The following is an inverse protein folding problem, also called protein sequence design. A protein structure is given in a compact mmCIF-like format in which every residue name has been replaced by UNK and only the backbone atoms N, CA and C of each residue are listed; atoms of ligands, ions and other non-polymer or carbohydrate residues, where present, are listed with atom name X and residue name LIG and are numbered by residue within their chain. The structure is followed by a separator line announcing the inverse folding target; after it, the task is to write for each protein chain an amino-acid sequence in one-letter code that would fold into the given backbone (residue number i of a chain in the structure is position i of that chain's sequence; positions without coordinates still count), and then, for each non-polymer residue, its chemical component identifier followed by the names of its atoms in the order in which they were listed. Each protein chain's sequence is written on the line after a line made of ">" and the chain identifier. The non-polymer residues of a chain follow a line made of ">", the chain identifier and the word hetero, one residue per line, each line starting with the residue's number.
data_IF_729231952198
#
_entry.id   IF_729231952198
#
_cell.length_a   1.000
_cell.length_b   1.000
_cell.length_c   1.000
_cell.angle_alpha   90.00
_cell.angle_beta   90.00
_cell.angle_gamma   90.00
#
_symmetry.space_group_name_H-M   'P 1'
#
loop_
_entity.id
_entity.type
_entity.pdbx_description
1 polymer ?
#
# COMPACT_ATOMS: atom_id res chain seq x y z
N UNK A 1 -78.16 2.65 39.62
CA UNK A 1 -78.00 2.91 41.48
C UNK A 1 -76.77 1.76 40.84
N UNK A 2 -75.57 2.28 42.06
CA UNK A 2 -74.58 1.26 42.44
C UNK A 2 -74.11 -0.04 41.13
N UNK A 3 -72.60 0.11 41.51
CA UNK A 3 -71.40 0.65 42.51
C UNK A 3 -70.20 0.22 41.90
N UNK A 4 -69.20 0.77 42.12
CA UNK A 4 -67.87 0.91 41.41
C UNK A 4 -66.85 -0.69 42.41
N UNK A 5 -66.32 -1.39 42.00
CA UNK A 5 -65.63 -1.73 42.16
C UNK A 5 -64.30 -1.65 41.00
N UNK A 6 -63.38 -0.83 41.39
CA UNK A 6 -61.80 -1.23 40.65
C UNK A 6 -61.16 -2.12 41.35
N UNK A 7 -60.63 -2.96 40.26
CA UNK A 7 -59.32 -3.60 40.85
C UNK A 7 -58.21 -3.47 39.65
N UNK A 8 -57.78 -2.32 40.71
CA UNK A 8 -56.10 -2.27 40.28
C UNK A 8 -55.23 -2.78 39.50
N UNK A 9 -55.62 -3.67 38.31
CA UNK A 9 -54.60 -4.72 38.28
C UNK A 9 -52.65 -4.25 37.94
N UNK A 10 -52.20 -4.16 39.22
CA UNK A 10 -51.09 -3.79 38.99
C UNK A 10 -49.88 -4.61 37.94
N UNK A 11 -49.68 -4.13 36.96
CA UNK A 11 -49.33 -5.03 35.73
C UNK A 11 -47.74 -4.99 35.81
N UNK A 12 -47.09 -5.69 36.38
CA UNK A 12 -45.70 -5.50 36.51
C UNK A 12 -45.04 -5.96 35.21
N UNK A 13 -44.65 -5.09 34.04
CA UNK A 13 -44.18 -5.50 33.16
C UNK A 13 -42.84 -5.63 33.35
N UNK A 14 -42.50 -7.28 33.42
CA UNK A 14 -40.93 -7.55 33.16
C UNK A 14 -40.70 -7.32 32.05
N UNK A 15 -39.04 -6.01 31.32
CA UNK A 15 -38.98 -5.81 30.43
C UNK A 15 -37.42 -6.88 30.29
N UNK A 16 -37.26 -8.01 29.92
CA UNK A 16 -36.37 -8.60 29.40
C UNK A 16 -35.58 -8.02 28.64
N UNK A 17 -34.81 -7.54 29.12
CA UNK A 17 -33.28 -6.99 28.45
C UNK A 17 -32.70 -8.16 27.82
N UNK A 18 -32.63 -8.46 26.74
CA UNK A 18 -31.91 -9.89 26.21
C UNK A 18 -30.75 -9.03 25.43
N UNK A 19 -29.29 -9.03 26.59
CA UNK A 19 -28.34 -8.35 25.22
C UNK A 19 -27.55 -9.13 25.24
N UNK A 20 -27.39 -9.10 23.21
CA UNK A 20 -26.26 -10.03 22.89
C UNK A 20 -24.89 -9.76 23.32
N UNK A 21 -24.32 -10.24 23.57
CA UNK A 21 -22.90 -10.31 24.15
C UNK A 21 -22.61 -10.92 22.55
N UNK A 22 -21.81 -10.25 21.80
CA UNK A 22 -21.08 -10.75 20.07
C UNK A 22 -19.82 -10.84 21.10
N UNK A 23 -19.34 -12.38 21.03
CA UNK A 23 -18.11 -12.90 21.53
C UNK A 23 -17.55 -12.77 20.27
N UNK A 24 -16.74 -11.97 20.18
CA UNK A 24 -15.63 -11.73 18.85
C UNK A 24 -14.46 -12.89 19.10
N UNK A 25 -14.71 -14.09 18.50
CA UNK A 25 -13.73 -15.20 18.89
C UNK A 25 -12.20 -14.51 17.76
N UNK A 26 -11.04 -14.18 18.25
CA UNK A 26 -10.22 -14.11 17.28
C UNK A 26 -9.42 -15.20 17.42
N UNK A 27 -9.97 -16.02 16.18
CA UNK A 27 -9.35 -16.96 15.83
C UNK A 27 -7.98 -16.87 15.27
N UNK A 28 -6.96 -17.39 15.89
CA UNK A 28 -5.37 -17.08 16.02
C UNK A 28 -5.12 -18.59 15.56
N UNK A 29 -5.26 -18.55 14.34
CA UNK A 29 -4.74 -19.69 13.31
C UNK A 29 -2.60 -19.41 13.45
N UNK A 30 -2.42 -20.33 14.47
CA UNK A 30 -0.96 -20.29 15.05
C UNK A 30 -0.44 -21.59 14.05
N UNK A 31 0.04 -20.66 12.45
CA UNK A 31 0.19 -21.94 11.87
C UNK A 31 1.67 -22.57 12.37
N UNK A 32 0.93 -23.87 12.39
CA UNK A 32 2.16 -24.79 13.14
C UNK A 32 3.72 -24.92 12.24
N UNK A 33 3.54 -24.68 10.96
CA UNK A 33 5.35 -23.81 10.25
C UNK A 33 5.79 -22.83 11.24
N UNK A 34 6.09 -22.46 12.48
CA UNK A 34 7.62 -22.06 13.30
C UNK A 34 8.27 -22.66 12.42
N UNK A 35 9.01 -22.12 11.64
CA UNK A 35 10.11 -21.98 10.70
C UNK A 35 11.35 -21.78 11.66
N UNK A 36 11.91 -23.22 12.44
CA UNK A 36 12.85 -23.27 13.08
C UNK A 36 13.70 -21.95 12.60
N UNK A 37 13.99 -21.37 13.89
CA UNK A 37 14.61 -19.95 13.35
C UNK A 37 16.17 -20.51 13.34
N UNK A 38 16.74 -20.54 12.18
CA UNK A 38 18.24 -21.15 11.86
C UNK A 38 19.07 -19.81 12.07
N UNK A 39 19.67 -19.53 13.46
CA UNK A 39 20.82 -18.16 13.96
C UNK A 39 22.24 -18.13 12.85
N UNK A 40 22.07 -19.26 12.21
CA UNK A 40 23.37 -19.56 11.23
C UNK A 40 22.69 -19.12 9.38
N UNK A 41 21.23 -19.07 9.79
CA UNK A 41 20.88 -18.68 8.41
C UNK A 41 21.55 -17.72 7.40
N UNK A 42 22.19 -17.48 5.99
CA UNK A 42 22.76 -16.48 5.53
C UNK A 42 21.68 -15.27 5.74
N UNK A 43 21.91 -13.96 6.10
CA UNK A 43 20.88 -13.22 5.81
C UNK A 43 21.72 -12.35 4.59
N UNK A 44 20.35 -11.78 3.98
CA UNK A 44 20.53 -11.27 2.87
C UNK A 44 21.36 -10.10 3.03
N UNK A 45 22.43 -9.50 2.44
CA UNK A 45 22.84 -8.28 2.22
C UNK A 45 22.73 -7.17 1.35
N UNK A 46 21.47 -7.78 0.94
CA UNK A 46 20.48 -7.03 -0.26
C UNK A 46 19.96 -5.90 0.50
N UNK A 47 20.22 -4.29 0.26
CA UNK A 47 19.34 -3.83 0.81
C UNK A 47 17.96 -3.86 -0.23
N UNK A 48 17.39 -3.75 0.58
CA UNK A 48 15.85 -3.25 -0.01
C UNK A 48 15.27 -2.00 -0.85
N UNK A 49 16.42 -1.18 -0.67
CA UNK A 49 15.95 0.05 -0.70
C UNK A 49 17.37 1.20 -2.01
N UNK A 50 18.29 0.27 -1.83
CA UNK A 50 19.67 0.77 -2.63
C UNK A 50 18.77 1.83 -4.03
N UNK A 51 17.70 1.06 -4.90
CA UNK A 51 17.33 1.21 -5.88
C UNK A 51 16.36 2.51 -6.14
N UNK A 52 15.38 2.41 -5.59
CA UNK A 52 14.72 3.37 -4.80
C UNK A 52 14.99 5.04 -4.42
N UNK A 53 16.33 4.97 -3.60
CA UNK A 53 16.89 5.94 -2.87
C UNK A 53 17.75 6.51 -3.93
N UNK A 54 18.31 5.70 -5.26
CA UNK A 54 18.49 6.09 -6.15
C UNK A 54 17.68 7.03 -6.93
N UNK A 55 16.28 6.17 -7.23
CA UNK A 55 15.31 6.73 -7.91
C UNK A 55 14.93 8.40 -7.19
N UNK A 56 15.34 8.51 -6.08
CA UNK A 56 14.40 9.62 -5.13
C UNK A 56 15.91 10.95 -5.61
N UNK A 57 17.04 10.27 -6.39
CA UNK A 57 17.83 11.62 -6.47
C UNK A 57 17.65 11.66 -8.01
N UNK A 58 16.62 11.14 -8.34
CA UNK A 58 16.32 11.87 -10.10
C UNK A 58 15.84 12.68 -10.09
N UNK A 59 15.92 13.40 -10.94
CA UNK A 59 14.91 15.29 -11.11
C UNK A 59 14.69 14.80 -12.59
N UNK A 60 13.23 15.16 -12.27
CA UNK A 60 12.30 15.57 -14.07
C UNK A 60 12.03 16.97 -14.55
N UNK A 61 13.07 16.90 -15.67
CA UNK A 61 13.39 18.08 -16.62
C UNK A 61 12.52 18.74 -17.41
N UNK A 62 11.75 17.84 -17.68
CA UNK A 62 11.14 18.37 -18.94
C UNK A 62 9.85 17.39 -19.32
N UNK A 63 9.33 17.38 -19.43
CA UNK A 63 7.61 16.47 -20.60
C UNK A 63 7.20 17.24 -22.00
N UNK A 64 7.37 16.39 -22.50
CA UNK A 64 7.11 16.57 -23.78
C UNK A 64 5.96 15.66 -24.44
N UNK A 65 4.66 16.02 -24.89
CA UNK A 65 3.12 15.56 -25.07
C UNK A 65 2.78 16.04 -26.67
N UNK A 66 2.26 15.11 -27.51
CA UNK A 66 1.40 15.62 -28.55
C UNK A 66 1.11 14.47 -29.68
N UNK A 67 -0.49 14.74 -30.18
CA UNK A 67 -0.44 13.28 -31.14
C UNK A 67 -0.33 12.04 -30.85
N UNK A 68 -0.81 11.34 -29.23
CA UNK A 68 -0.84 10.36 -28.78
C UNK A 68 0.41 9.90 -28.48
N UNK A 69 1.39 10.79 -28.40
CA UNK A 69 2.88 10.18 -28.15
C UNK A 69 2.95 11.09 -26.92
N UNK A 70 3.80 10.41 -25.47
CA UNK A 70 3.75 11.16 -24.61
C UNK A 70 5.48 10.56 -23.93
N UNK A 71 6.46 11.45 -23.82
CA UNK A 71 8.23 11.65 -23.53
C UNK A 71 8.44 12.55 -22.75
N UNK A 72 9.03 11.80 -21.49
CA UNK A 72 9.97 12.57 -20.39
C UNK A 72 11.05 12.68 -20.72
N UNK A 73 11.67 13.88 -19.68
CA UNK A 73 13.58 14.04 -19.91
C UNK A 73 13.72 14.52 -18.78
N UNK A 74 14.75 13.22 -17.87
CA UNK A 74 15.14 13.40 -16.66
C UNK A 74 16.56 13.61 -16.50
N UNK A 75 17.11 13.63 -15.40
CA UNK A 75 18.88 13.58 -14.77
C UNK A 75 19.31 13.03 -13.69
N UNK A 76 19.54 12.07 -13.34
CA UNK A 76 20.82 11.63 -12.57
C UNK A 76 21.65 13.03 -11.71
N UNK A 77 21.83 13.09 -10.45
CA UNK A 77 21.99 14.89 -10.09
C UNK A 77 23.37 14.96 -10.77
N UNK A 78 24.25 14.19 -11.16
CA UNK A 78 25.72 14.29 -11.32
C UNK A 78 25.36 13.54 -13.18
N UNK A 79 24.56 13.13 -14.25
CA UNK A 79 24.21 12.63 -14.93
C UNK A 79 23.63 13.57 -15.77
N UNK A 80 24.22 13.04 -17.57
CA UNK A 80 23.52 13.19 -18.41
C UNK A 80 21.94 13.05 -18.89
N UNK A 81 21.27 14.12 -19.07
CA UNK A 81 19.89 14.37 -19.10
C UNK A 81 19.24 13.15 -20.45
N UNK A 82 18.57 12.14 -19.54
CA UNK A 82 18.34 10.90 -20.38
C UNK A 82 16.74 11.45 -20.60
N UNK A 83 16.22 10.93 -21.89
CA UNK A 83 14.84 10.49 -22.48
C UNK A 83 14.06 9.13 -21.67
N UNK A 84 12.55 9.75 -21.44
CA UNK A 84 12.10 8.60 -20.83
C UNK A 84 11.09 8.43 -21.39
N UNK A 85 10.22 7.08 -21.55
CA UNK A 85 9.34 6.81 -22.26
C UNK A 85 8.38 5.51 -21.57
N UNK A 86 7.21 5.46 -22.02
CA UNK A 86 6.40 4.28 -21.33
C UNK A 86 7.36 3.11 -21.90
N UNK A 87 7.32 1.97 -20.55
CA UNK A 87 7.75 0.69 -20.78
C UNK A 87 9.63 0.48 -20.87
N UNK A 88 10.02 1.65 -20.59
CA UNK A 88 11.75 2.03 -20.38
C UNK A 88 11.83 1.42 -19.08
N UNK A 89 12.58 0.52 -18.98
CA UNK A 89 13.68 0.37 -18.02
C UNK A 89 14.41 1.21 -17.35
N UNK A 90 14.49 1.99 -15.92
CA UNK A 90 14.87 2.87 -15.86
C UNK A 90 16.73 2.73 -14.74
N UNK A 91 16.08 1.34 -13.49
CA UNK A 91 17.28 0.63 -13.16
C UNK A 91 17.02 -0.62 -13.08
N UNK A 92 17.73 -1.77 -12.75
CA UNK A 92 17.38 -2.67 -13.12
C UNK A 92 15.99 -3.72 -12.75
N UNK A 93 15.19 -3.02 -11.59
CA UNK A 93 13.74 -3.61 -11.59
C UNK A 93 12.60 -2.73 -11.70
N UNK A 94 13.44 -1.54 -12.13
CA UNK A 94 12.05 -0.19 -12.35
C UNK A 94 12.03 0.25 -13.76
N UNK A 95 10.93 0.11 -13.87
CA UNK A 95 10.16 0.72 -15.53
C UNK A 95 9.33 1.60 -15.30
N UNK A 96 9.06 2.79 -16.09
CA UNK A 96 7.65 3.58 -16.49
C UNK A 96 7.09 3.29 -16.90
N UNK A 97 5.66 3.26 -15.97
CA UNK A 97 4.60 3.13 -16.26
C UNK A 97 3.56 3.72 -16.85
N UNK A 98 3.63 5.28 -16.36
CA UNK A 98 2.58 6.66 -16.98
C UNK A 98 3.70 7.54 -16.98
N UNK A 99 3.52 8.32 -17.65
CA UNK A 99 3.93 9.39 -18.02
C UNK A 99 3.02 10.77 -17.58
N UNK A 100 2.78 11.85 -16.66
CA UNK A 100 2.06 12.31 -16.48
C UNK A 100 2.24 14.05 -17.27
N UNK A 101 1.39 15.17 -16.66
CA UNK A 101 1.88 16.37 -17.17
C UNK A 101 3.01 16.76 -16.52
N UNK A 102 2.91 16.48 -14.82
CA UNK A 102 4.30 17.07 -14.19
C UNK A 102 5.22 15.71 -13.34
N UNK A 103 4.81 14.52 -14.08
CA UNK A 103 5.34 13.78 -13.01
C UNK A 103 5.44 12.17 -13.96
N UNK A 104 6.58 11.30 -13.46
CA UNK A 104 6.50 9.98 -14.09
C UNK A 104 6.53 9.31 -13.04
N UNK A 105 5.83 7.94 -13.23
CA UNK A 105 5.37 7.00 -12.45
C UNK A 105 6.26 5.61 -13.12
N UNK A 106 7.19 5.58 -12.10
CA UNK A 106 7.80 3.94 -12.61
C UNK A 106 7.13 2.33 -11.53
N UNK A 107 7.28 1.53 -11.40
CA UNK A 107 6.92 0.63 -11.37
C UNK A 107 7.98 -0.84 -11.07
N UNK A 108 8.35 -1.17 -9.96
CA UNK A 108 9.26 -2.49 -9.31
C UNK A 108 8.94 -3.77 -10.46
N UNK A 109 9.23 -4.25 -11.27
CA UNK A 109 8.88 -5.12 -11.85
C UNK A 109 9.13 -6.95 -11.36
N UNK A 110 10.10 -6.78 -10.35
CA UNK A 110 9.91 -8.12 -9.72
C UNK A 110 10.25 -7.57 -7.97
N UNK A 111 9.29 -7.08 -7.42
CA UNK A 111 9.61 -7.07 -5.99
C UNK A 111 9.94 -8.12 -5.60
N UNK A 112 10.90 -7.68 -4.54
CA UNK A 112 11.85 -8.90 -3.27
C UNK A 112 10.80 -9.37 -2.29
N UNK A 113 10.16 -10.76 -2.59
CA UNK A 113 8.96 -10.69 -1.50
C UNK A 113 9.98 -10.87 -0.11
N UNK A 114 11.22 -10.74 0.18
CA UNK A 114 11.59 -10.91 1.06
C UNK A 114 11.61 -9.09 1.74
N UNK A 115 11.66 -8.40 0.96
CA UNK A 115 11.53 -6.76 1.21
C UNK A 115 10.08 -7.01 1.49
N UNK A 116 9.14 -7.24 2.76
CA UNK A 116 7.64 -6.49 2.69
C UNK A 116 7.97 -5.52 3.49
N UNK A 117 6.72 -4.63 2.74
CA UNK A 117 6.28 -3.49 3.06
C UNK A 117 6.60 -1.72 2.32
N UNK A 118 7.55 -2.02 1.49
CA UNK A 118 8.51 -1.51 0.17
C UNK A 118 7.13 -1.37 -0.85
N UNK A 119 7.01 -0.05 -1.06
CA UNK A 119 5.52 0.23 -2.06
C UNK A 119 6.60 0.28 -3.72
N UNK A 120 5.92 -1.15 -4.51
CA UNK A 120 6.28 -1.31 -5.91
C UNK A 120 6.25 0.15 -6.78
N UNK A 121 5.67 1.07 -5.95
CA UNK A 121 5.94 2.09 -7.06
C UNK A 121 6.08 3.22 -6.78
N UNK A 122 6.84 4.11 -7.33
CA UNK A 122 7.69 5.83 -7.08
C UNK A 122 7.43 6.26 -8.21
N UNK A 123 7.04 7.72 -7.27
CA UNK A 123 6.45 9.00 -8.77
C UNK A 123 7.93 9.77 -8.81
N UNK A 124 8.36 9.97 -10.12
CA UNK A 124 9.18 11.21 -9.87
C UNK A 124 8.57 12.38 -10.26
N UNK A 125 8.80 13.75 -9.81
CA UNK A 125 7.71 14.75 -9.80
C UNK A 125 9.00 16.16 -10.25
N UNK A 126 8.03 16.98 -11.38
CA UNK A 126 8.73 17.88 -11.35
C UNK A 126 9.09 18.88 -10.43
N UNK A 127 10.75 19.35 -9.61
CA UNK A 127 10.90 20.68 -8.58
C UNK A 127 9.96 21.98 -9.12
#
# INVERSE_FOLDING_TARGET
>A
MNKYRRVLGLRVTTLLVSTLVATVYAETTVSTKVAERNPFQKVSTKSCHLDRERLASWQLQGIVSGGGYQSSWGKWPDGDRQKLVVGQQLLPNWQVIHIGSRQVSLQQLNPDTTCTGLPSTQVLSMR
#
